data_IF_563177266396
#
_entry.id   IF_563177266396
#
_cell.length_a   1.000
_cell.length_b   1.000
_cell.length_c   1.000
_cell.angle_alpha   90.00
_cell.angle_beta   90.00
_cell.angle_gamma   90.00
#
_symmetry.space_group_name_H-M   'P 1'
#
loop_
_entity.id
_entity.type
_entity.pdbx_description
1 polymer ?
#
# COMPACT_ATOMS: atom_id res chain seq x y z
N UNK A 1 -2.67 -6.46 4.76
CA UNK A 1 -2.17 -6.26 3.04
C UNK A 1 -3.54 -5.60 2.07
N UNK A 2 -3.70 -4.86 1.14
CA UNK A 2 -4.19 -4.61 0.53
C UNK A 2 -4.57 -5.49 -0.22
N UNK A 3 -5.67 -5.88 -0.91
CA UNK A 3 -6.28 -6.48 -2.52
C UNK A 3 -7.17 -5.76 -3.20
N UNK A 4 -6.86 -5.86 -5.03
CA UNK A 4 -7.83 -5.32 -5.46
C UNK A 4 -8.34 -6.17 -7.07
N UNK A 5 -9.46 -6.33 -7.45
CA UNK A 5 -9.56 -7.09 -8.62
C UNK A 5 -10.39 -6.21 -9.46
N UNK A 6 -9.72 -6.28 -10.90
CA UNK A 6 -9.65 -5.17 -12.01
C UNK A 6 -10.02 -5.96 -12.86
N UNK A 7 -10.67 -5.65 -13.70
CA UNK A 7 -10.92 -6.32 -14.87
C UNK A 7 -10.99 -4.87 -16.30
N UNK A 8 -10.78 -6.21 -17.53
CA UNK A 8 -10.03 -5.52 -18.80
C UNK A 8 -10.93 -5.04 -18.97
N UNK A 9 -11.16 -3.28 -20.09
CA UNK A 9 -11.90 -3.06 -20.12
C UNK A 9 -12.28 -3.92 -21.69
N UNK A 10 -13.34 -4.10 -22.21
CA UNK A 10 -13.71 -4.08 -23.82
C UNK A 10 -13.61 -3.07 -24.52
N UNK A 11 -12.92 -2.41 -23.84
CA UNK A 11 -12.98 -0.67 -25.01
C UNK A 11 -12.04 0.20 -24.01
N UNK A 12 -11.83 1.19 -25.36
CA UNK A 12 -10.41 2.33 -24.66
C UNK A 12 -10.53 3.00 -23.06
N UNK A 13 -11.70 2.30 -22.68
CA UNK A 13 -12.02 2.70 -20.88
C UNK A 13 -11.13 2.43 -20.35
N UNK A 14 -10.72 2.54 -18.54
CA UNK A 14 -10.30 2.53 -17.80
C UNK A 14 -10.85 1.02 -17.00
N UNK A 15 -9.77 0.11 -16.72
CA UNK A 15 -10.70 -1.37 -16.05
C UNK A 15 -11.45 -0.51 -14.99
N UNK A 16 -12.71 -1.92 -15.23
CA UNK A 16 -13.52 -1.92 -14.34
C UNK A 16 -13.09 -2.66 -12.86
N UNK A 17 -13.34 -1.74 -11.97
CA UNK A 17 -13.22 -2.56 -10.75
C UNK A 17 -14.37 -3.54 -10.45
N UNK A 18 -14.01 -4.57 -9.97
CA UNK A 18 -15.05 -5.78 -9.11
C UNK A 18 -14.85 -6.06 -8.09
N UNK A 19 -14.02 -5.79 -7.48
CA UNK A 19 -13.70 -6.00 -5.87
C UNK A 19 -12.47 -5.09 -5.54
N UNK A 20 -12.19 -4.93 -3.80
CA UNK A 20 -11.10 -4.37 -3.33
C UNK A 20 -11.35 -4.68 -1.41
N UNK A 21 -10.60 -4.73 -1.03
CA UNK A 21 -10.18 -5.01 0.29
C UNK A 21 -9.15 -5.03 0.92
N UNK A 22 -8.90 -5.86 2.31
CA UNK A 22 -7.86 -6.23 2.74
C UNK A 22 -7.75 -6.95 3.49
N UNK A 23 -6.79 -8.05 3.47
CA UNK A 23 -6.35 -9.79 3.98
C UNK A 23 -5.51 -8.74 5.39
N UNK A 24 -6.62 -8.96 6.54
CA UNK A 24 -5.92 -8.67 7.60
C UNK A 24 -5.80 -9.95 8.88
N UNK A 25 -5.17 -9.59 9.47
CA UNK A 25 -4.75 -11.22 10.57
C UNK A 25 -6.08 -10.83 12.09
N UNK A 26 -6.46 -11.45 12.26
CA UNK A 26 -7.61 -11.09 12.81
C UNK A 26 -7.10 -11.06 14.77
N UNK A 27 -5.50 -11.75 15.00
CA UNK A 27 -4.80 -11.07 15.87
C UNK A 27 -3.00 -10.87 15.65
N UNK A 28 -2.50 -10.16 16.86
CA UNK A 28 -1.39 -10.18 16.16
C UNK A 28 -0.17 -11.14 16.44
N UNK A 29 0.82 -11.09 15.60
CA UNK A 29 1.58 -11.97 14.94
C UNK A 29 1.98 -12.90 16.47
N UNK A 30 2.24 -12.89 17.64
CA UNK A 30 2.73 -13.21 18.35
C UNK A 30 1.35 -14.27 18.77
N UNK A 31 0.61 -14.42 18.44
CA UNK A 31 -0.20 -14.85 19.06
C UNK A 31 -0.53 -16.48 17.85
N UNK A 32 0.16 -16.30 16.86
CA UNK A 32 0.22 -17.72 16.08
C UNK A 32 1.63 -18.39 16.43
N UNK A 33 2.33 -18.31 17.78
CA UNK A 33 3.17 -19.72 18.34
C UNK A 33 4.24 -18.17 19.04
N UNK A 34 5.60 -19.18 19.06
CA UNK A 34 6.70 -19.26 19.46
C UNK A 34 7.62 -18.09 18.40
N UNK A 35 8.43 -17.22 18.69
CA UNK A 35 9.62 -16.93 18.11
C UNK A 35 10.63 -18.00 17.37
N UNK A 36 11.35 -18.37 16.28
CA UNK A 36 10.81 -17.30 14.91
C UNK A 36 9.29 -17.51 14.50
N UNK A 37 8.68 -18.76 14.74
CA UNK A 37 7.79 -19.86 14.20
C UNK A 37 6.42 -19.05 13.48
N UNK A 38 6.09 -17.76 14.76
CA UNK A 38 5.11 -17.15 15.09
C UNK A 38 4.90 -16.21 13.43
N UNK A 39 5.84 -15.89 13.26
CA UNK A 39 5.63 -15.10 11.69
C UNK A 39 5.44 -16.33 10.87
N UNK A 40 5.73 -17.13 10.89
CA UNK A 40 5.81 -18.07 9.32
C UNK A 40 4.35 -18.71 9.39
N UNK A 41 3.83 -18.76 10.57
CA UNK A 41 2.57 -19.04 11.07
C UNK A 41 1.70 -17.96 10.11
N UNK A 42 1.64 -17.00 11.08
CA UNK A 42 1.15 -15.34 10.34
C UNK A 42 1.26 -15.37 8.98
N UNK A 43 2.12 -15.45 8.06
CA UNK A 43 2.22 -15.49 6.89
C UNK A 43 1.58 -16.32 6.48
N UNK A 44 1.43 -17.52 6.92
CA UNK A 44 0.72 -19.07 6.18
C UNK A 44 -0.77 -18.71 6.26
N UNK A 45 -1.39 -17.58 7.58
CA UNK A 45 -2.75 -17.58 7.87
C UNK A 45 -2.92 -16.35 6.68
N UNK A 46 -2.70 -15.45 5.92
CA UNK A 46 -2.50 -14.42 4.90
C UNK A 46 -2.63 -15.33 3.87
N UNK A 47 -1.78 -16.31 3.96
CA UNK A 47 -1.79 -16.82 2.42
C UNK A 47 -3.13 -17.54 2.41
N UNK A 48 -3.65 -18.17 3.11
CA UNK A 48 -5.13 -18.99 3.32
C UNK A 48 -5.89 -17.61 2.56
N UNK A 49 -6.07 -16.83 3.24
CA UNK A 49 -6.85 -15.59 2.43
C UNK A 49 -6.57 -15.13 1.09
N UNK A 50 -5.31 -14.86 0.85
CA UNK A 50 -5.01 -14.78 -1.00
C UNK A 50 -5.13 -15.80 -1.84
N UNK A 51 -4.98 -17.42 -1.24
CA UNK A 51 -5.50 -18.69 -1.78
C UNK A 51 -7.40 -18.43 -2.11
N UNK A 52 -7.97 -18.22 -1.36
CA UNK A 52 -9.16 -17.74 -1.34
C UNK A 52 -9.69 -16.54 -2.03
N UNK A 53 -8.85 -15.59 -2.51
CA UNK A 53 -9.36 -15.05 -3.06
C UNK A 53 -9.02 -15.29 -4.73
N UNK A 54 -7.35 -15.90 -4.50
CA UNK A 54 -7.50 -16.51 -6.44
C UNK A 54 -8.67 -17.77 -6.89
N UNK A 55 -9.04 -18.30 -5.55
CA UNK A 55 -10.07 -19.29 -6.08
C UNK A 55 -11.41 -18.63 -6.53
N UNK A 56 -11.72 -17.85 -5.62
CA UNK A 56 -12.79 -16.92 -6.21
C UNK A 56 -13.20 -16.26 -6.99
N UNK A 57 -11.82 -15.27 -7.80
CA UNK A 57 -12.13 -14.43 -8.61
C UNK A 57 -11.13 -14.96 -10.16
N UNK A 58 -10.08 -16.37 -9.97
CA UNK A 58 -9.83 -17.03 -10.88
C UNK A 58 -8.79 -16.22 -12.04
N UNK A 59 -8.44 -15.25 -11.31
CA UNK A 59 -7.69 -14.05 -11.68
C UNK A 59 -6.48 -14.94 -13.10
N UNK A 60 -6.53 -14.11 -14.16
CA UNK A 60 -5.76 -14.47 -15.12
C UNK A 60 -4.27 -13.82 -15.06
N UNK A 61 -4.32 -12.83 -13.80
CA UNK A 61 -3.30 -12.37 -13.43
C UNK A 61 -2.83 -12.22 -12.40
N UNK A 62 -1.67 -12.46 -11.94
CA UNK A 62 -1.81 -11.80 -10.43
C UNK A 62 -0.52 -10.46 -10.25
N UNK A 63 -0.56 -9.14 -10.28
CA UNK A 63 0.14 -8.45 -10.05
C UNK A 63 0.42 -8.25 -8.26
N UNK A 64 1.71 -8.26 -8.00
CA UNK A 64 1.88 -8.22 -6.63
C UNK A 64 2.79 -6.54 -6.48
N UNK A 65 3.02 -5.92 -5.45
CA UNK A 65 3.78 -4.73 -5.17
C UNK A 65 5.45 -5.37 -4.73
N UNK A 66 6.35 -4.78 -5.08
CA UNK A 66 7.82 -5.33 -4.79
C UNK A 66 7.91 -4.76 -3.54
N UNK A 67 8.40 -5.85 -2.62
CA UNK A 67 8.83 -5.44 -0.85
C UNK A 67 10.26 -4.35 -1.11
N UNK A 68 9.57 -3.39 -0.40
CA UNK A 68 10.72 -2.24 -0.18
C UNK A 68 11.63 -2.04 0.77
N UNK A 69 12.85 -1.35 1.16
CA UNK A 69 13.80 -1.70 2.43
C UNK A 69 12.10 -0.87 3.24
N UNK A 70 11.95 -1.79 4.43
CA UNK A 70 11.25 -0.89 5.69
C UNK A 70 12.09 -0.66 7.03
N UNK A 71 11.63 0.51 6.88
CA UNK A 71 12.71 0.99 8.21
C UNK A 71 12.11 -0.01 9.61
N UNK A 72 10.70 -0.97 10.02
CA UNK A 72 11.24 -1.25 10.82
C UNK A 72 11.25 -2.75 10.75
N UNK A 73 11.75 -3.33 11.41
CA UNK A 73 13.08 -4.78 10.93
C UNK A 73 11.39 -5.93 11.01
N UNK A 74 10.50 -6.07 11.96
CA UNK A 74 9.89 -6.66 11.99
C UNK A 74 8.58 -6.73 11.43
N UNK A 75 8.02 -5.76 11.21
CA UNK A 75 7.48 -5.79 9.60
C UNK A 75 8.01 -6.45 8.74
N UNK A 76 9.07 -5.60 8.36
CA UNK A 76 9.68 -6.31 7.30
C UNK A 76 9.73 -7.68 6.86
N UNK A 77 10.34 -8.18 8.21
CA UNK A 77 10.57 -9.90 8.61
C UNK A 77 8.65 -10.34 7.73
N UNK A 78 7.91 -9.87 8.79
CA UNK A 78 6.40 -10.33 8.19
C UNK A 78 6.02 -10.07 6.69
N UNK A 79 6.85 -8.70 6.51
CA UNK A 79 6.30 -8.89 4.83
C UNK A 79 6.88 -9.95 3.86
N UNK A 80 8.09 -10.13 4.03
CA UNK A 80 9.11 -11.19 3.58
C UNK A 80 8.42 -12.43 3.30
N UNK A 81 8.22 -12.91 4.75
CA UNK A 81 7.64 -14.31 4.54
C UNK A 81 6.18 -14.58 4.08
N UNK A 82 5.24 -13.60 4.02
CA UNK A 82 4.36 -12.91 3.29
C UNK A 82 4.50 -13.48 2.11
N UNK A 83 5.41 -12.74 1.30
CA UNK A 83 5.60 -12.71 0.18
C UNK A 83 6.29 -14.50 -0.56
N UNK A 84 7.26 -14.86 0.73
CA UNK A 84 7.76 -16.39 0.53
C UNK A 84 6.68 -17.44 -0.07
N UNK A 85 5.84 -17.40 1.49
CA UNK A 85 4.74 -18.24 1.19
C UNK A 85 3.63 -18.08 0.02
N UNK A 86 3.52 -16.57 -0.30
CA UNK A 86 2.41 -16.66 -1.27
C UNK A 86 3.22 -16.82 -2.93
N UNK A 87 4.48 -16.54 -3.13
CA UNK A 87 5.09 -16.86 -4.62
C UNK A 87 5.44 -18.36 -4.16
N UNK A 88 5.49 -19.21 -3.22
CA UNK A 88 6.25 -20.25 -3.51
C UNK A 88 4.33 -21.32 -3.42
N UNK A 89 3.47 -20.88 -2.93
CA UNK A 89 1.92 -21.63 -3.63
C UNK A 89 1.61 -20.81 -4.89
N UNK A 90 2.01 -19.88 -5.51
CA UNK A 90 1.34 -19.41 -6.79
C UNK A 90 2.50 -20.34 -7.73
N UNK A 91 3.43 -20.98 -7.41
CA UNK A 91 4.36 -21.33 -8.62
C UNK A 91 4.23 -22.74 -8.66
N UNK A 92 2.94 -23.27 -7.71
CA UNK A 92 2.95 -24.40 -7.84
C UNK A 92 1.65 -24.60 -8.22
N UNK A 93 0.65 -23.92 -7.77
CA UNK A 93 -0.91 -23.82 -7.80
C UNK A 93 -1.56 -23.33 -8.92
N UNK A 94 -0.48 -22.29 -9.19
CA UNK A 94 -1.49 -21.19 -10.34
C UNK A 94 -0.72 -21.16 -11.37
N UNK A 95 -1.74 -21.42 -12.41
CA UNK A 95 -1.23 -21.42 -14.09
C UNK A 95 -1.36 -20.57 -14.51
N UNK A 96 -2.23 -19.37 -14.19
CA UNK A 96 -1.68 -17.99 -14.55
C UNK A 96 -0.47 -17.08 -14.50
N UNK A 97 -0.55 -15.81 -14.99
CA UNK A 97 0.77 -14.84 -14.66
C UNK A 97 1.14 -14.38 -13.42
N UNK A 98 1.54 -14.48 -12.71
CA UNK A 98 2.31 -13.37 -11.63
C UNK A 98 3.47 -12.65 -12.04
N UNK A 99 3.66 -11.69 -11.78
CA UNK A 99 4.20 -10.50 -11.83
C UNK A 99 4.66 -9.48 -10.25
N UNK A 100 5.76 -9.23 -10.95
CA UNK A 100 6.08 -8.17 -9.34
C UNK A 100 6.23 -6.89 -10.38
N UNK A 101 5.51 -5.66 -9.32
CA UNK A 101 6.05 -4.12 -10.07
C UNK A 101 6.54 -3.16 -8.50
N UNK A 102 7.50 -2.36 -9.15
CA UNK A 102 8.23 -1.99 -8.20
C UNK A 102 7.40 -0.38 -7.46
N UNK A 103 7.42 -0.09 -6.30
CA UNK A 103 6.67 1.07 -6.31
C UNK A 103 6.76 2.43 -6.92
N UNK A 104 7.77 2.18 -6.61
CA UNK A 104 8.31 3.48 -8.04
C UNK A 104 7.82 3.53 -9.40
N UNK A 105 7.74 2.92 -9.82
CA UNK A 105 7.16 2.11 -10.78
C UNK A 105 5.80 2.28 -11.69
N UNK A 106 5.11 1.48 -10.47
CA UNK A 106 3.93 1.73 -10.87
C UNK A 106 3.11 2.78 -10.90
N UNK A 107 3.73 3.89 -9.35
CA UNK A 107 3.54 5.74 -9.22
C UNK A 107 3.50 6.12 -10.15
N UNK A 108 4.91 6.46 -10.69
CA UNK A 108 5.67 7.28 -12.45
C UNK A 108 4.50 6.39 -13.14
N UNK A 109 4.07 5.66 -13.47
CA UNK A 109 3.31 4.67 -14.37
C UNK A 109 1.54 5.77 -14.45
N UNK A 110 1.20 5.83 -13.31
CA UNK A 110 0.06 6.50 -13.00
C UNK A 110 0.27 8.39 -12.92
N UNK A 111 1.92 8.69 -12.66
CA UNK A 111 1.64 10.40 -12.07
C UNK A 111 1.53 10.80 -11.16
N UNK A 112 1.43 9.27 -9.89
CA UNK A 112 1.30 10.03 -8.51
C UNK A 112 2.46 10.97 -8.14
N UNK A 113 2.55 12.20 -8.29
CA UNK A 113 3.51 13.21 -7.68
C UNK A 113 2.74 13.79 -6.53
N UNK A 114 3.44 14.64 -5.96
CA UNK A 114 3.13 15.58 -4.70
C UNK A 114 3.02 16.76 -5.37
N UNK A 115 1.85 17.55 -5.36
CA UNK A 115 1.16 18.75 -6.08
C UNK A 115 2.93 19.75 -5.47
N UNK A 116 2.35 21.61 -6.63
CA UNK A 116 3.19 22.33 -5.51
C UNK A 116 2.78 22.72 -4.59
N UNK A 117 1.84 22.59 -4.35
CA UNK A 117 0.84 23.14 -2.68
C UNK A 117 0.73 21.64 -1.95
N UNK A 118 0.82 20.81 -2.48
CA UNK A 118 1.41 19.71 -1.47
C UNK A 118 2.79 19.86 -0.83
N UNK A 119 3.66 20.38 -1.49
CA UNK A 119 5.16 20.47 -0.83
C UNK A 119 5.00 21.44 -0.12
N UNK A 120 4.68 22.74 -0.78
CA UNK A 120 3.99 24.18 0.09
C UNK A 120 3.88 23.91 0.92
N UNK A 121 2.13 22.90 1.52
CA UNK A 121 1.79 22.34 2.91
C UNK A 121 3.09 21.78 3.74
N UNK A 122 3.79 20.97 3.26
CA UNK A 122 4.34 19.84 3.91
C UNK A 122 5.43 20.54 4.53
N UNK A 123 6.19 21.81 3.89
CA UNK A 123 7.38 22.70 4.16
C UNK A 123 6.56 23.76 5.34
N UNK A 124 5.54 24.03 5.38
CA UNK A 124 4.96 24.39 6.50
C UNK A 124 4.95 23.73 7.44
N UNK A 125 4.29 22.58 7.49
CA UNK A 125 4.41 21.48 8.66
C UNK A 125 6.10 21.47 9.39
N UNK A 126 7.15 21.46 8.58
CA UNK A 126 8.16 20.87 8.84
C UNK A 126 8.42 22.65 9.79
N UNK A 127 8.59 23.09 9.27
CA UNK A 127 8.27 24.59 9.82
C UNK A 127 7.89 24.90 11.56
N UNK A 128 6.59 24.20 11.12
CA UNK A 128 5.79 24.12 12.66
C UNK A 128 6.02 23.49 13.80
N UNK A 129 7.13 22.05 13.26
CA UNK A 129 7.41 21.37 14.08
C UNK A 129 8.62 21.64 14.22
N UNK A 130 9.56 22.42 13.74
CA UNK A 130 10.75 23.35 14.37
C UNK A 130 10.31 24.50 15.23
N UNK A 131 9.60 24.84 14.81
CA UNK A 131 8.92 26.07 15.99
C UNK A 131 8.34 25.48 17.45
N UNK A 132 7.72 24.11 17.11
CA UNK A 132 7.48 23.29 18.23
C UNK A 132 8.24 22.95 19.30
N UNK A 133 9.82 23.32 19.19
CA UNK A 133 10.78 22.11 19.57
C UNK A 133 10.93 23.60 21.73
N UNK A 134 11.31 22.28 21.96
CA UNK A 134 11.81 22.92 23.60
C UNK A 134 13.06 22.98 23.53
N UNK A 135 13.57 23.22 24.99
CA UNK A 135 14.93 23.97 24.80
C UNK A 135 15.83 22.50 24.53
N UNK A 136 15.21 21.48 24.37
CA UNK A 136 16.17 19.81 24.23
C UNK A 136 16.09 19.38 22.83
N UNK A 137 15.80 20.72 22.31
CA UNK A 137 14.85 20.30 20.86
C UNK A 137 14.08 19.00 20.78
N UNK A 138 13.35 18.04 21.31
CA UNK A 138 12.13 17.56 21.08
C UNK A 138 10.85 18.47 21.46
N UNK A 139 9.96 17.91 20.51
CA UNK A 139 8.61 18.22 20.03
C UNK A 139 8.33 18.11 21.00
N UNK A 140 7.26 19.53 21.49
CA UNK A 140 6.13 19.98 22.42
C UNK A 140 5.10 19.59 21.87
N UNK A 141 4.35 18.37 22.33
CA UNK A 141 3.12 17.94 21.16
C UNK A 141 1.97 19.09 21.58
N UNK A 142 1.83 19.72 22.57
CA UNK A 142 0.60 20.62 22.92
C UNK A 142 0.91 21.94 21.82
N UNK A 143 2.33 22.22 22.05
CA UNK A 143 2.41 23.84 21.22
C UNK A 143 2.52 23.30 19.48
N UNK A 144 2.74 22.13 19.28
CA UNK A 144 2.74 21.63 17.65
C UNK A 144 1.52 21.58 17.49
N UNK A 145 0.66 20.85 18.10
CA UNK A 145 -1.11 20.59 18.01
C UNK A 145 -1.70 22.39 17.68
N UNK A 146 -1.23 22.86 18.68
CA UNK A 146 -2.24 24.58 18.91
C UNK A 146 -1.81 25.10 17.54
N UNK A 147 -0.21 25.24 17.13
CA UNK A 147 0.35 25.87 16.11
C UNK A 147 -0.30 25.62 14.44
N UNK A 148 -0.29 24.04 14.55
CA UNK A 148 -0.99 23.38 13.23
C UNK A 148 -2.59 24.04 13.56
N UNK A 149 -3.27 23.57 14.47
CA UNK A 149 -4.72 24.04 15.00
C UNK A 149 -4.97 25.55 13.96
N UNK A 150 -4.28 26.43 14.43
CA UNK A 150 -4.09 27.83 13.86
C UNK A 150 -3.45 28.04 12.28
N UNK A 151 -3.13 26.83 12.05
CA UNK A 151 -2.37 26.84 10.51
C UNK A 151 -3.43 26.20 9.74
N UNK A 152 -4.38 25.43 10.59
CA UNK A 152 -5.47 25.20 9.48
C UNK A 152 -5.07 23.62 8.56
N UNK A 153 -3.82 23.26 9.04
CA UNK A 153 -3.72 21.98 8.54
C UNK A 153 -3.50 20.99 9.49
N UNK A 154 -4.32 19.52 8.16
CA UNK A 154 -4.43 18.26 9.13
C UNK A 154 -3.22 17.41 9.05
N UNK A 155 -1.92 17.96 8.52
CA UNK A 155 -0.57 16.58 8.05
C UNK A 155 -0.11 16.80 7.42
N UNK A 156 0.77 16.05 7.12
CA UNK A 156 1.60 16.18 5.89
C UNK A 156 0.72 15.37 5.10
N UNK A 157 1.00 15.54 3.74
CA UNK A 157 0.87 14.81 2.44
C UNK A 157 1.93 14.35 2.33
N UNK A 158 1.51 12.75 2.17
CA UNK A 158 2.50 11.41 1.77
C UNK A 158 2.41 10.66 0.48
N UNK A 159 2.58 9.90 -0.42
CA UNK A 159 2.23 9.22 -1.47
C UNK A 159 1.12 8.46 -1.07
N UNK A 160 0.81 8.01 -0.03
CA UNK A 160 -0.31 7.23 0.28
C UNK A 160 -1.42 7.95 0.51
N UNK A 161 -1.92 8.89 0.45
CA UNK A 161 -2.73 10.67 0.55
C UNK A 161 -2.89 10.29 -0.97
N UNK A 162 -1.82 10.49 -2.41
CA UNK A 162 -1.91 10.72 -2.98
C UNK A 162 -2.82 9.51 -3.88
N UNK A 163 -2.27 8.34 -4.02
CA UNK A 163 -3.07 7.13 -4.42
C UNK A 163 -4.93 7.09 -3.97
N UNK A 164 -4.52 7.94 -2.57
CA UNK A 164 -6.36 8.11 -2.50
C UNK A 164 -6.69 8.54 -2.79
N UNK A 165 -6.64 10.30 -3.24
CA UNK A 165 -7.50 11.30 -4.16
C UNK A 165 -7.13 10.81 -5.65
N UNK A 166 -6.24 9.66 -6.36
CA UNK A 166 -6.12 9.49 -7.48
C UNK A 166 -7.34 8.64 -7.80
N UNK A 167 -7.91 7.04 -6.97
CA UNK A 167 -8.09 6.70 -6.54
C UNK A 167 -10.00 7.28 -6.74
N UNK A 168 -10.06 8.06 -5.92
CA UNK A 168 -11.29 8.99 -5.53
C UNK A 168 -11.15 9.90 -7.07
N UNK A 169 -10.89 10.30 -7.57
CA UNK A 169 -10.97 10.93 -8.92
C UNK A 169 -11.21 10.15 -10.08
N UNK A 170 -9.91 8.86 -10.35
CA UNK A 170 -10.58 8.38 -11.35
C UNK A 170 -11.92 7.05 -11.44
N UNK A 171 -11.95 6.99 -10.27
CA UNK A 171 -13.05 6.10 -9.83
C UNK A 171 -14.48 6.17 -8.95
N UNK A 172 -14.30 7.72 -8.46
CA UNK A 172 -15.28 8.25 -7.57
C UNK A 172 -15.32 7.15 -6.12
N UNK A 173 -14.40 6.77 -6.05
CA UNK A 173 -14.32 6.27 -4.79
C UNK A 173 -13.41 6.86 -3.58
N UNK A 174 -14.59 7.22 -2.47
CA UNK A 174 -13.77 7.81 -1.47
C UNK A 174 -13.46 7.27 -0.07
N UNK A 175 -12.44 6.38 -0.36
CA UNK A 175 -11.43 5.40 0.29
C UNK A 175 -10.71 6.62 1.61
N UNK A 176 -11.51 6.37 2.99
CA UNK A 176 -11.02 6.82 4.03
C UNK A 176 -9.10 6.69 4.20
N UNK A 177 -8.03 7.27 4.88
CA UNK A 177 -6.54 7.76 5.18
C UNK A 177 -6.37 5.66 5.90
N UNK A 178 -7.23 5.49 6.52
CA UNK A 178 -6.65 4.09 7.30
C UNK A 178 -6.72 3.05 6.09
N UNK A 179 -7.80 3.46 4.82
CA UNK A 179 -8.09 2.30 3.15
C UNK A 179 -6.66 2.42 2.68
N UNK A 180 -5.46 3.31 2.90
CA UNK A 180 -4.40 3.27 1.76
C UNK A 180 -3.52 2.69 1.25
N UNK A 181 -4.06 0.93 2.22
CA UNK A 181 -3.08 -0.58 1.62
C UNK A 181 -4.43 -0.96 0.23
N UNK A 182 -5.50 -0.29 0.36
CA UNK A 182 -6.61 -0.56 -0.89
C UNK A 182 -6.25 -0.01 -1.46
N UNK A 183 -6.36 1.72 -1.77
CA UNK A 183 -5.53 2.76 -2.74
C UNK A 183 -4.64 2.02 -3.21
N UNK A 184 -3.34 1.65 -2.83
CA UNK A 184 -2.21 1.24 -3.44
C UNK A 184 -2.23 -0.29 -4.07
N UNK A 185 -3.31 -1.13 -3.46
CA UNK A 185 -3.50 -2.11 -4.33
C UNK A 185 -4.43 -1.83 -6.06
N UNK A 186 -5.44 -1.03 -6.15
CA UNK A 186 -6.56 -0.65 -7.15
C UNK A 186 -5.07 0.36 -7.97
N UNK A 187 -4.28 1.31 -7.38
CA UNK A 187 -3.53 1.85 -8.30
C UNK A 187 -2.17 0.69 -8.94
N UNK A 188 -1.82 -0.20 -7.94
CA UNK A 188 -1.01 -1.27 -8.90
C UNK A 188 -1.62 -2.13 -9.94
N UNK A 189 -2.83 -2.49 -9.68
CA UNK A 189 -3.78 -3.06 -10.61
C UNK A 189 -3.60 -2.55 -11.98
N UNK A 190 -3.95 -1.02 -11.39
CA UNK A 190 -4.20 -0.33 -12.87
C UNK A 190 -2.77 -0.02 -13.65
N UNK A 191 -2.40 0.30 -12.96
CA UNK A 191 -0.47 0.52 -13.97
C UNK A 191 -0.16 -0.48 -14.66
N UNK A 192 -0.56 -1.89 -14.06
CA UNK A 192 -0.06 -2.93 -14.85
C UNK A 192 -1.18 -2.51 -16.06
N UNK A 193 -2.70 -2.70 -16.30
CA UNK A 193 -3.33 -2.51 -17.29
C UNK A 193 -2.64 -1.20 -18.13
N UNK A 194 -2.33 -0.41 -17.46
CA UNK A 194 -1.69 0.93 -18.37
C UNK A 194 -0.22 0.55 -19.19
N UNK A 195 -0.13 -0.84 -18.82
CA UNK A 195 1.52 -1.20 -19.09
C UNK A 195 2.88 -0.43 -18.25
N UNK A 196 2.75 -0.38 -16.94
CA UNK A 196 4.03 -0.52 -16.19
C UNK A 196 4.72 -1.62 -16.26
N UNK A 197 5.60 -1.54 -16.62
CA UNK A 197 7.19 -2.88 -16.50
C UNK A 197 7.23 -3.84 -15.24
N UNK A 198 7.04 -4.94 -15.38
CA UNK A 198 7.36 -5.52 -14.49
C UNK A 198 8.67 -5.68 -14.05
N UNK A 199 8.77 -5.87 -12.64
CA UNK A 199 10.38 -6.56 -12.09
C UNK A 199 10.65 -7.68 -13.15
N UNK A 200 12.38 -7.70 -13.42
CA UNK A 200 13.02 -8.70 -13.68
C UNK A 200 13.86 -9.49 -13.23
N UNK A 201 13.76 -8.87 -11.66
CA UNK A 201 14.85 -9.15 -10.82
C UNK A 201 16.41 -9.18 -10.16
N UNK A 202 16.20 -8.05 -11.53
CA UNK A 202 18.27 -7.42 -11.15
C UNK A 202 18.59 -6.33 -10.94
#
# INVERSE_FOLDING_TARGET
>A
MGFSVLEKPTSDSEPKILHFGTCSLPQTVLAYGSYPFCYVNAALEIQSHVISLVQLHKPDVIVIEETNLGRNRYSQKMLEFIHCVVAQWLSVNFSGRTVYISSSVWRQKLGLQMTKDDKKRNSNINKIKKQSKDENGKIDLKKFNQLKKTSGFRGKVTQKHIALRYVDTVYGIKLKSKDNDQADAICLALAFFMGATPCDGM
#
